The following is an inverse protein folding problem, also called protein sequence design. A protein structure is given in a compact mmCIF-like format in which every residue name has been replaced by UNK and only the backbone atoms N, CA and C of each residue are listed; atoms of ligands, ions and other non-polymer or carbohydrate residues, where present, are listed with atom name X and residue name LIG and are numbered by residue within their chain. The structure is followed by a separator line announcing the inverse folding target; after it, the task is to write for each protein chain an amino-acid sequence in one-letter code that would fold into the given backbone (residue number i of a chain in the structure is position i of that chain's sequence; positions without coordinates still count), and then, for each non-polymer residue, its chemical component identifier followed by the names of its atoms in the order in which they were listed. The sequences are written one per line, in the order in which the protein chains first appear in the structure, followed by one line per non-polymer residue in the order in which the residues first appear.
data_IF_448809148494
#
_entry.id   IF_448809148494
#
_cell.length_a   1.000
_cell.length_b   1.000
_cell.length_c   1.000
_cell.angle_alpha   90.00
_cell.angle_beta   90.00
_cell.angle_gamma   90.00
#
_symmetry.space_group_name_H-M   'P 1'
#
loop_
_entity.id
_entity.type
_entity.pdbx_description
1 polymer ?
#
# COMPACT_ATOMS: atom_id res chain seq x y z
N UNK A 1 -25.26 58.92 -30.92
CA UNK A 1 -24.67 58.07 -29.41
C UNK A 1 -24.88 56.85 -29.33
N UNK A 2 -23.26 56.06 -28.79
CA UNK A 2 -22.56 54.81 -28.70
C UNK A 2 -23.45 53.78 -29.69
N UNK A 3 -22.88 53.11 -30.67
CA UNK A 3 -23.13 51.69 -31.25
C UNK A 3 -22.00 50.91 -30.55
N UNK A 4 -23.11 49.65 -29.83
CA UNK A 4 -22.42 48.76 -29.50
C UNK A 4 -22.36 47.57 -30.14
N UNK A 5 -20.72 46.99 -31.19
CA UNK A 5 -20.70 45.95 -31.65
C UNK A 5 -20.95 44.54 -30.86
N UNK A 6 -21.91 43.82 -30.91
CA UNK A 6 -21.47 42.27 -30.10
C UNK A 6 -20.95 41.69 -31.22
N UNK A 7 -19.75 41.40 -31.23
CA UNK A 7 -18.64 40.78 -31.75
C UNK A 7 -19.13 38.99 -31.62
N UNK A 8 -19.84 38.08 -32.40
CA UNK A 8 -19.90 36.32 -32.17
C UNK A 8 -18.50 36.02 -32.86
N UNK A 9 -17.91 35.75 -31.73
CA UNK A 9 -16.54 34.46 -31.80
C UNK A 9 -17.00 33.69 -32.33
N UNK A 10 -16.67 32.77 -33.49
CA UNK A 10 -17.15 31.75 -33.35
C UNK A 10 -15.61 31.35 -33.10
N UNK A 11 -15.37 29.71 -32.46
CA UNK A 11 -14.11 28.95 -32.07
C UNK A 11 -14.47 27.54 -33.17
N UNK A 12 -13.43 27.94 -34.29
CA UNK A 12 -12.87 26.86 -34.77
C UNK A 12 -12.51 25.65 -34.46
N UNK A 13 -13.37 24.73 -33.69
CA UNK A 13 -12.67 23.43 -32.99
C UNK A 13 -12.00 22.64 -34.56
N UNK A 14 -11.01 22.21 -35.04
CA UNK A 14 -9.83 21.56 -35.84
C UNK A 14 -10.25 19.99 -35.07
N UNK A 15 -10.61 19.04 -35.43
CA UNK A 15 -10.83 17.78 -34.76
C UNK A 15 -9.16 17.53 -35.68
N UNK A 16 -8.62 17.20 -35.45
CA UNK A 16 -7.10 16.44 -35.88
C UNK A 16 -7.74 14.83 -35.51
N UNK A 17 -8.35 14.14 -36.45
CA UNK A 17 -8.82 12.71 -36.63
C UNK A 17 -7.61 11.97 -36.69
N UNK A 18 -6.78 11.24 -35.86
CA UNK A 18 -5.83 10.28 -35.69
C UNK A 18 -6.43 9.05 -36.92
N UNK A 19 -5.94 8.97 -37.79
CA UNK A 19 -5.86 8.12 -38.50
C UNK A 19 -5.09 6.73 -37.63
N UNK A 20 -5.66 6.00 -37.46
CA UNK A 20 -5.19 4.14 -37.36
C UNK A 20 -4.52 3.97 -38.20
N UNK A 21 -3.07 3.63 -38.36
CA UNK A 21 -2.58 2.46 -39.00
C UNK A 21 -3.21 1.28 -39.14
N UNK A 22 -3.67 0.83 -39.65
CA UNK A 22 -4.45 -0.72 -39.63
C UNK A 22 -2.85 -1.76 -40.43
N UNK A 23 -2.13 -1.79 -39.80
CA UNK A 23 -0.79 -2.23 -40.45
C UNK A 23 -0.03 -2.89 -39.34
N UNK A 24 -0.15 -3.07 -37.80
CA UNK A 24 0.33 -3.72 -36.96
C UNK A 24 0.02 -4.73 -36.35
N UNK A 25 0.10 -5.42 -36.99
CA UNK A 25 0.22 -6.91 -36.15
C UNK A 25 1.10 -7.08 -35.32
N UNK A 26 0.85 -6.46 -33.94
CA UNK A 26 1.65 -6.15 -32.75
C UNK A 26 1.67 -7.51 -32.04
N UNK A 27 2.28 -8.50 -32.41
CA UNK A 27 2.81 -9.54 -30.88
C UNK A 27 3.42 -8.13 -29.77
N UNK A 28 2.27 -7.56 -29.04
CA UNK A 28 2.97 -6.83 -27.86
C UNK A 28 3.25 -7.68 -26.52
N UNK A 29 3.35 -8.98 -26.68
CA UNK A 29 3.93 -9.97 -25.79
C UNK A 29 5.57 -9.80 -25.94
N UNK A 30 6.38 -9.58 -24.20
CA UNK A 30 7.44 -9.68 -23.82
C UNK A 30 7.72 -11.10 -23.06
N UNK A 31 8.36 -11.89 -23.36
CA UNK A 31 8.40 -12.75 -22.84
C UNK A 31 9.44 -12.55 -21.34
N UNK A 32 9.03 -13.20 -20.16
CA UNK A 32 9.77 -12.92 -19.06
C UNK A 32 11.27 -12.89 -18.91
N UNK A 33 11.65 -13.85 -19.40
CA UNK A 33 13.09 -14.61 -19.65
C UNK A 33 13.33 -13.47 -20.54
N UNK A 34 13.61 -13.00 -21.36
CA UNK A 34 13.87 -11.78 -22.04
C UNK A 34 14.15 -10.68 -21.12
N UNK A 35 13.15 -10.54 -20.13
CA UNK A 35 13.31 -9.42 -18.91
C UNK A 35 14.40 -9.48 -18.11
N UNK A 36 14.38 -10.90 -17.34
CA UNK A 36 15.48 -11.69 -16.57
C UNK A 36 16.94 -11.62 -17.35
N UNK A 37 16.97 -11.95 -18.79
CA UNK A 37 18.50 -12.29 -19.50
C UNK A 37 19.16 -10.49 -19.82
N UNK A 38 18.15 -9.62 -19.80
CA UNK A 38 18.46 -8.42 -19.61
C UNK A 38 18.99 -7.57 -18.46
N UNK A 39 18.46 -8.26 -17.20
CA UNK A 39 18.98 -7.70 -16.03
C UNK A 39 20.49 -8.47 -15.76
N UNK A 40 20.19 -9.69 -16.06
CA UNK A 40 21.51 -10.29 -15.67
C UNK A 40 23.11 -9.30 -16.73
N UNK A 41 22.24 -8.63 -17.73
CA UNK A 41 23.69 -8.03 -18.41
C UNK A 41 23.94 -6.64 -18.19
N UNK A 42 22.75 -6.58 -17.24
CA UNK A 42 23.04 -5.33 -16.55
C UNK A 42 22.31 -4.49 -17.47
N UNK A 43 21.70 -4.16 -18.33
CA UNK A 43 20.81 -3.02 -19.28
C UNK A 43 19.66 -2.73 -18.02
N UNK A 44 18.90 -1.50 -17.97
CA UNK A 44 18.24 -1.13 -17.34
C UNK A 44 17.17 -1.42 -18.09
N UNK A 45 15.91 -2.18 -17.03
CA UNK A 45 14.50 -2.57 -17.68
C UNK A 45 13.30 -1.19 -17.63
N UNK A 46 13.28 -1.29 -18.83
CA UNK A 46 12.19 -0.03 -18.85
C UNK A 46 11.32 -0.85 -20.06
N UNK A 47 9.87 -1.14 -19.49
CA UNK A 47 9.48 -2.15 -20.36
C UNK A 47 7.29 -1.26 -20.29
N UNK A 48 7.42 -0.81 -21.19
CA UNK A 48 6.12 0.40 -21.37
C UNK A 48 5.16 -0.42 -22.21
N UNK A 49 3.90 -0.61 -21.51
CA UNK A 49 2.53 -1.37 -22.52
C UNK A 49 2.62 -2.62 -23.51
N UNK A 50 3.27 -3.60 -22.78
CA UNK A 50 3.89 -4.53 -22.88
C UNK A 50 2.94 -6.18 -22.31
N UNK A 51 2.80 -6.76 -22.63
CA UNK A 51 2.18 -8.08 -21.97
C UNK A 51 3.37 -9.07 -21.67
N UNK A 52 4.07 -9.07 -20.31
CA UNK A 52 4.73 -9.97 -20.10
C UNK A 52 4.21 -11.34 -20.22
N UNK A 53 4.86 -12.45 -21.05
CA UNK A 53 4.56 -13.77 -20.86
C UNK A 53 4.94 -14.44 -20.09
N UNK A 54 4.87 -15.93 -19.69
CA UNK A 54 5.64 -16.43 -18.50
C UNK A 54 6.08 -15.80 -17.45
N UNK A 55 6.79 -16.60 -16.51
CA UNK A 55 7.05 -15.94 -14.61
C UNK A 55 8.01 -15.02 -15.17
N UNK A 56 7.78 -14.19 -14.38
CA UNK A 56 8.91 -13.23 -14.15
C UNK A 56 9.53 -13.36 -12.94
N UNK A 57 10.32 -14.25 -12.57
CA UNK A 57 11.10 -14.85 -11.43
C UNK A 57 12.63 -13.76 -11.30
N UNK A 58 12.63 -13.13 -10.62
CA UNK A 58 13.56 -12.43 -9.91
C UNK A 58 14.59 -13.10 -9.04
N UNK A 59 14.17 -14.43 -8.48
CA UNK A 59 15.31 -15.48 -7.96
C UNK A 59 15.89 -16.17 -9.09
N UNK A 60 15.85 -16.06 -10.40
CA UNK A 60 16.62 -16.64 -11.50
C UNK A 60 17.18 -15.54 -11.45
N UNK A 61 18.41 -14.52 -11.28
CA UNK A 61 18.92 -13.86 -11.53
C UNK A 61 20.53 -14.07 -10.81
N UNK A 62 21.26 -14.42 -12.12
CA UNK A 62 22.35 -14.86 -12.12
C UNK A 62 23.78 -14.34 -10.76
N UNK A 63 23.58 -13.48 -10.62
CA UNK A 63 24.49 -12.17 -9.50
C UNK A 63 23.76 -12.54 -8.63
N UNK A 64 24.29 -13.23 -7.79
CA UNK A 64 23.86 -13.50 -6.19
C UNK A 64 24.98 -13.62 -5.19
N UNK A 65 24.70 -13.62 -4.23
CA UNK A 65 25.67 -13.86 -3.22
C UNK A 65 24.72 -14.57 -1.86
N UNK A 66 25.71 -15.50 -1.85
CA UNK A 66 25.71 -16.63 -0.82
C UNK A 66 25.46 -15.98 0.82
N UNK A 67 24.55 -15.86 1.81
CA UNK A 67 24.56 -15.44 2.83
C UNK A 67 24.62 -16.43 4.13
N UNK A 68 24.17 -17.67 3.66
CA UNK A 68 24.71 -18.70 4.55
C UNK A 68 23.83 -20.46 3.73
N UNK A 69 24.34 -21.29 4.28
CA UNK A 69 24.24 -23.05 3.51
C UNK A 69 22.16 -22.52 3.02
N UNK A 70 21.75 -21.93 3.72
CA UNK A 70 20.25 -22.08 3.54
C UNK A 70 19.61 -20.41 2.83
N UNK A 71 20.14 -19.86 2.28
CA UNK A 71 19.89 -18.37 2.50
C UNK A 71 20.95 -17.48 0.95
N UNK A 72 20.42 -17.55 -0.31
CA UNK A 72 21.73 -16.66 -1.39
C UNK A 72 19.63 -15.28 -1.52
N UNK A 73 20.85 -14.20 -2.33
CA UNK A 73 20.58 -13.04 -2.85
C UNK A 73 20.49 -12.88 -3.95
N UNK A 74 19.47 -12.89 -4.50
CA UNK A 74 19.52 -12.33 -5.90
C UNK A 74 19.91 -10.97 -6.14
N UNK A 75 20.66 -10.78 -6.72
CA UNK A 75 21.19 -8.96 -6.81
C UNK A 75 20.91 -8.23 -7.91
N UNK A 76 19.87 -7.38 -7.67
CA UNK A 76 19.61 -6.34 -8.99
C UNK A 76 20.25 -5.11 -8.45
N UNK A 77 21.32 -4.54 -9.41
CA UNK A 77 21.88 -3.27 -9.07
C UNK A 77 21.45 -1.99 -9.56
N UNK A 78 20.37 -2.84 -10.51
CA UNK A 78 19.88 -1.46 -11.78
C UNK A 78 18.30 -1.44 -11.27
N UNK A 79 17.94 -0.27 -11.76
CA UNK A 79 16.21 0.46 -11.88
C UNK A 79 15.45 -0.92 -12.60
N UNK A 80 14.39 -0.91 -12.24
CA UNK A 80 13.24 -1.80 -13.02
C UNK A 80 11.97 -1.29 -13.06
N UNK A 81 11.90 -1.40 -14.20
CA UNK A 81 10.63 -0.01 -14.66
C UNK A 81 9.57 -0.92 -15.07
N UNK A 82 8.20 -1.08 -14.74
CA UNK A 82 7.38 -1.51 -16.07
C UNK A 82 6.04 -0.28 -15.61
N UNK A 83 5.72 0.30 -16.80
CA UNK A 83 4.88 1.44 -17.24
C UNK A 83 3.54 0.54 -17.98
N UNK A 84 2.38 0.23 -17.54
CA UNK A 84 1.12 0.34 -18.09
C UNK A 84 1.24 -1.37 -18.82
N UNK A 85 2.00 -2.50 -18.03
CA UNK A 85 2.14 -3.49 -18.18
C UNK A 85 0.97 -4.85 -17.52
N UNK A 86 0.53 -6.04 -18.53
CA UNK A 86 -0.28 -6.90 -17.95
C UNK A 86 0.67 -7.92 -17.60
N UNK A 87 1.09 -8.12 -16.72
CA UNK A 87 1.67 -9.81 -16.19
C UNK A 87 0.86 -10.93 -16.19
N UNK A 88 0.89 -11.93 -16.93
CA UNK A 88 0.18 -13.11 -17.44
C UNK A 88 0.39 -14.34 -16.55
N UNK A 89 1.50 -14.19 -16.43
CA UNK A 89 2.23 -15.21 -15.39
C UNK A 89 2.94 -14.79 -13.42
N UNK A 90 3.00 -15.46 -12.59
CA UNK A 90 3.61 -14.99 -11.57
C UNK A 90 4.91 -13.99 -11.71
N UNK A 91 4.73 -13.28 -11.06
CA UNK A 91 6.08 -12.13 -10.48
C UNK A 91 6.67 -12.15 -8.72
N UNK A 92 7.57 -13.20 -9.09
CA UNK A 92 8.42 -13.54 -8.11
C UNK A 92 9.86 -12.94 -7.80
N UNK A 93 10.15 -12.26 -6.50
CA UNK A 93 10.95 -12.34 -5.56
C UNK A 93 11.72 -12.88 -4.66
N UNK A 94 10.98 -14.22 -4.07
CA UNK A 94 10.86 -14.71 -2.98
C UNK A 94 10.94 -16.27 -3.68
N UNK A 95 11.73 -17.17 -3.21
CA UNK A 95 11.21 -18.47 -4.15
C UNK A 95 12.57 -19.54 -3.01
N UNK A 96 12.62 -20.86 -3.85
CA UNK A 96 13.34 -21.45 -3.15
C UNK A 96 14.03 -22.61 -4.12
N UNK A 97 15.05 -22.90 -4.42
CA UNK A 97 15.99 -24.04 -4.70
C UNK A 97 16.58 -25.02 -4.33
N UNK A 98 16.28 -26.02 -4.65
CA UNK A 98 17.27 -27.37 -3.62
C UNK A 98 17.29 -27.05 -2.34
N UNK A 99 15.88 -26.92 -1.86
CA UNK A 99 16.07 -26.71 0.08
C UNK A 99 16.50 -25.12 0.33
N UNK A 100 17.26 -24.35 -0.65
CA UNK A 100 17.68 -22.75 -0.25
C UNK A 100 17.17 -21.68 -0.40
N UNK A 101 16.64 -21.09 0.51
CA UNK A 101 15.49 -19.87 -0.28
C UNK A 101 16.70 -18.81 -0.53
N UNK A 102 15.73 -18.22 -1.74
CA UNK A 102 16.49 -17.05 -2.53
C UNK A 102 15.41 -15.98 -2.51
N UNK A 103 15.67 -15.17 -1.72
CA UNK A 103 15.18 -13.69 -1.80
C UNK A 103 15.87 -12.52 -2.74
N UNK A 104 15.21 -11.45 -3.19
CA UNK A 104 16.21 -10.52 -4.21
C UNK A 104 16.02 -8.92 -3.15
N UNK A 105 17.33 -8.54 -3.30
CA UNK A 105 17.54 -7.59 -3.30
C UNK A 105 17.50 -6.72 -4.31
N UNK A 106 16.85 -5.91 -4.61
CA UNK A 106 17.02 -4.50 -5.36
C UNK A 106 17.47 -3.33 -5.04
N UNK A 107 18.91 -3.13 -5.59
CA UNK A 107 19.86 -2.00 -5.06
C UNK A 107 19.45 -0.64 -5.69
N UNK A 108 17.91 -0.49 -6.51
CA UNK A 108 18.11 1.14 -6.80
C UNK A 108 16.26 0.77 -7.03
N UNK A 109 15.53 1.95 -7.52
CA UNK A 109 14.14 2.10 -7.47
C UNK A 109 13.35 0.51 -8.21
N UNK A 110 12.43 0.51 -8.03
CA UNK A 110 11.36 -0.32 -8.43
C UNK A 110 10.37 -0.08 -8.57
N UNK A 111 9.53 -0.16 -10.34
CA UNK A 111 8.30 0.35 -10.14
C UNK A 111 7.55 -0.68 -11.37
N UNK A 112 6.13 -0.54 -10.81
CA UNK A 112 4.86 -1.19 -11.57
C UNK A 112 3.77 -0.19 -11.94
N UNK A 113 3.75 0.54 -12.68
CA UNK A 113 3.33 1.73 -12.37
C UNK A 113 1.61 1.50 -13.64
N UNK A 114 0.66 1.31 -13.46
CA UNK A 114 -0.55 1.02 -13.95
C UNK A 114 -0.11 -0.23 -14.22
N UNK A 115 -0.06 -1.31 -13.78
CA UNK A 115 0.41 -2.83 -13.75
C UNK A 115 -0.65 -3.80 -13.65
N UNK A 116 -0.85 -4.76 -14.74
CA UNK A 116 -1.85 -5.51 -14.15
C UNK A 116 -1.79 -6.89 -13.87
N UNK A 117 -1.92 -7.62 -13.03
CA UNK A 117 -0.84 -8.81 -12.16
C UNK A 117 -2.06 -9.49 -12.34
N UNK A 118 -2.33 -10.70 -13.23
CA UNK A 118 -3.18 -11.40 -13.43
C UNK A 118 -2.45 -12.98 -13.17
N UNK A 119 -1.83 -13.14 -12.05
CA UNK A 119 -1.18 -13.93 -11.49
C UNK A 119 -0.72 -13.87 -9.94
N UNK A 120 -0.62 -14.60 -9.16
CA UNK A 120 0.05 -14.20 -8.08
C UNK A 120 1.57 -13.13 -7.80
N UNK A 121 1.45 -12.34 -7.36
CA UNK A 121 2.74 -11.56 -6.85
C UNK A 121 3.21 -11.58 -6.15
N UNK A 122 4.49 -12.01 -5.54
CA UNK A 122 5.28 -12.34 -4.42
C UNK A 122 6.57 -11.55 -4.40
N UNK A 123 6.70 -10.60 -3.94
CA UNK A 123 7.55 -10.16 -3.02
C UNK A 123 7.90 -9.94 -1.65
N UNK A 124 7.39 -10.88 -0.82
CA UNK A 124 7.78 -11.20 0.07
C UNK A 124 9.45 -11.23 0.34
N UNK A 125 10.01 -11.27 1.99
CA UNK A 125 11.51 -10.77 1.93
C UNK A 125 12.12 -10.39 0.90
N UNK A 126 11.50 -9.39 0.27
CA UNK A 126 12.46 -8.65 -1.06
C UNK A 126 13.07 -7.50 -0.08
N UNK A 127 14.17 -6.56 -0.41
CA UNK A 127 14.67 -5.73 0.15
C UNK A 127 14.67 -4.60 -1.27
N UNK A 128 14.44 -3.24 -1.01
CA UNK A 128 14.41 -2.36 -1.98
C UNK A 128 14.96 -1.08 -1.37
N UNK A 129 16.74 -0.66 -1.95
CA UNK A 129 17.14 0.94 -1.71
C UNK A 129 16.63 1.85 -2.13
N UNK A 130 15.59 1.75 -3.07
CA UNK A 130 15.47 3.00 -3.87
C UNK A 130 13.89 3.32 -3.48
N UNK A 131 13.43 4.39 -4.76
CA UNK A 131 11.41 4.22 -4.16
C UNK A 131 11.16 3.04 -4.87
N UNK A 132 9.70 2.42 -4.32
CA UNK A 132 8.80 1.41 -4.74
C UNK A 132 7.45 2.27 -5.21
N UNK A 133 7.21 2.27 -6.20
CA UNK A 133 5.97 3.11 -6.66
C UNK A 133 5.15 1.72 -7.84
N UNK A 134 3.91 1.54 -6.82
CA UNK A 134 2.67 0.08 -7.70
C UNK A 134 1.47 1.24 -7.67
N UNK A 135 1.67 2.58 -8.04
CA UNK A 135 0.78 3.36 -8.41
C UNK A 135 -0.02 3.03 -9.59
N UNK A 136 -1.59 2.92 -9.23
CA UNK A 136 -2.40 2.26 -10.40
C UNK A 136 -2.34 0.60 -10.53
N UNK A 137 -1.59 -0.10 -9.76
CA UNK A 137 -1.19 -1.47 -9.73
C UNK A 137 -2.38 -2.32 -9.76
N UNK A 138 -2.73 -3.41 -10.32
CA UNK A 138 -4.22 -4.45 -10.50
C UNK A 138 -3.64 -5.66 -9.94
N UNK A 139 -3.94 -5.87 -8.68
CA UNK A 139 -3.52 -7.55 -8.42
C UNK A 139 -4.74 -8.64 -8.40
N UNK A 140 -5.10 -9.35 -9.53
CA UNK A 140 -6.01 -10.23 -9.56
C UNK A 140 -5.72 -11.54 -8.64
N UNK A 141 -4.86 -11.94 -8.44
CA UNK A 141 -4.81 -12.82 -7.57
C UNK A 141 -3.84 -12.31 -6.03
N UNK A 142 -3.14 -13.16 -5.43
CA UNK A 142 -2.45 -12.47 -4.18
C UNK A 142 -1.66 -11.55 -4.22
N UNK A 143 -1.35 -10.71 -3.42
CA UNK A 143 -0.35 -9.55 -3.61
C UNK A 143 0.49 -9.88 -2.14
N UNK A 144 1.65 -10.52 -2.17
CA UNK A 144 2.51 -10.76 -1.23
C UNK A 144 3.41 -9.65 -0.87
N UNK A 145 3.71 -9.15 0.19
CA UNK A 145 4.57 -8.00 0.15
C UNK A 145 5.37 -8.42 2.37
N UNK A 146 5.14 -9.48 2.40
CA UNK A 146 5.31 -10.27 3.79
C UNK A 146 7.35 -9.57 3.67
N UNK A 147 7.34 -9.25 5.21
CA UNK A 147 9.04 -9.12 5.09
C UNK A 147 9.47 -8.11 4.38
N UNK A 148 9.01 -7.12 4.09
CA UNK A 148 9.89 -6.38 3.10
C UNK A 148 10.41 -5.51 3.70
N UNK A 149 11.77 -5.36 3.17
CA UNK A 149 12.24 -3.93 3.64
C UNK A 149 12.33 -2.48 2.20
N UNK A 150 11.56 -1.81 2.82
CA UNK A 150 11.60 -0.39 1.75
C UNK A 150 12.17 0.46 2.39
N UNK A 151 13.51 0.94 1.87
CA UNK A 151 14.43 2.02 2.31
C UNK A 151 14.32 3.22 1.79
N UNK A 152 13.82 3.28 0.54
CA UNK A 152 13.78 4.32 -0.11
C UNK A 152 12.46 5.57 0.51
N UNK A 153 12.89 6.63 0.39
CA UNK A 153 12.00 8.22 0.98
C UNK A 153 10.44 8.16 0.72
N UNK A 154 9.97 7.03 -0.78
CA UNK A 154 8.58 7.48 -1.04
C UNK A 154 8.11 5.81 -1.24
N UNK A 155 7.31 5.30 -0.58
CA UNK A 155 6.70 3.62 -1.14
C UNK A 155 4.91 4.11 -1.63
N UNK A 156 5.20 3.94 -3.04
CA UNK A 156 3.54 4.50 -3.60
C UNK A 156 2.54 3.25 -3.86
N UNK A 157 1.45 3.24 -3.03
CA UNK A 157 0.30 1.96 -3.33
C UNK A 157 -0.78 3.01 -3.87
N UNK A 158 -0.55 4.08 -4.42
CA UNK A 158 -2.18 4.97 -4.96
C UNK A 158 -2.77 4.42 -5.89
N UNK A 159 -3.85 4.49 -5.55
CA UNK A 159 -4.91 4.17 -6.72
C UNK A 159 -4.59 2.81 -7.07
N UNK A 160 -4.47 1.41 -5.94
CA UNK A 160 -4.24 0.26 -6.55
C UNK A 160 -5.31 -0.64 -5.96
N UNK A 161 -5.47 -1.88 -6.28
CA UNK A 161 -6.47 -2.46 -6.36
C UNK A 161 -6.07 -3.90 -6.26
N UNK A 162 -6.80 -4.60 -5.45
CA UNK A 162 -6.36 -6.13 -5.19
C UNK A 162 -7.94 -7.15 -5.11
N UNK A 163 -8.12 -7.91 -5.53
CA UNK A 163 -9.51 -8.24 -5.54
C UNK A 163 -9.25 -9.82 -4.68
N UNK A 164 -7.99 -10.35 -4.05
CA UNK A 164 -7.84 -11.24 -2.94
C UNK A 164 -7.25 -10.62 -1.87
N UNK A 165 -6.30 -11.16 -1.48
CA UNK A 165 -5.58 -11.08 -0.28
C UNK A 165 -4.36 -10.24 -0.89
N UNK A 166 -4.51 -8.88 0.23
CA UNK A 166 -2.98 -7.75 0.22
C UNK A 166 -2.80 -8.18 1.52
N UNK A 167 -1.01 -8.09 1.42
CA UNK A 167 -0.36 -8.61 2.84
C UNK A 167 1.07 -8.18 2.55
N UNK A 168 1.16 -7.12 3.68
CA UNK A 168 2.33 -6.51 3.53
C UNK A 168 2.66 -6.59 5.52
N UNK A 169 2.72 -7.78 5.70
CA UNK A 169 2.93 -8.04 7.01
C UNK A 169 3.96 -8.27 7.62
N UNK A 170 4.60 -8.21 8.75
CA UNK A 170 5.86 -8.19 9.52
C UNK A 170 6.82 -7.51 8.75
N UNK A 171 6.46 -6.63 8.50
CA UNK A 171 7.34 -4.99 7.26
C UNK A 171 8.19 -4.37 7.37
N UNK A 172 9.16 -3.60 7.30
CA UNK A 172 9.60 -2.24 7.80
C UNK A 172 9.85 -1.52 6.53
N UNK A 173 9.22 -0.20 6.68
CA UNK A 173 8.86 0.98 5.82
C UNK A 173 10.11 2.00 6.34
N UNK A 174 10.79 2.57 5.95
CA UNK A 174 11.82 3.71 6.28
C UNK A 174 11.25 5.21 5.75
N UNK A 175 10.50 5.41 4.47
CA UNK A 175 10.08 6.36 4.21
C UNK A 175 8.55 6.40 4.40
N UNK A 176 8.14 7.37 3.46
CA UNK A 176 6.71 7.47 3.56
C UNK A 176 5.78 6.63 2.52
N UNK A 177 4.76 6.30 3.45
CA UNK A 177 4.06 4.81 2.83
C UNK A 177 2.73 5.44 2.02
N UNK A 178 2.13 5.68 0.78
CA UNK A 178 1.49 6.20 0.35
C UNK A 178 0.46 5.33 0.04
N UNK A 179 -0.77 4.79 0.37
CA UNK A 179 -1.80 3.64 -0.11
C UNK A 179 -3.24 4.48 -0.81
N UNK A 180 -3.03 5.91 -0.99
CA UNK A 180 -4.49 6.73 -1.35
C UNK A 180 -5.29 5.89 -2.29
N UNK A 181 -6.38 5.79 -1.92
CA UNK A 181 -7.59 5.82 -2.88
C UNK A 181 -7.41 4.19 -3.76
N UNK A 182 -7.01 3.42 -2.30
CA UNK A 182 -6.39 1.93 -2.86
C UNK A 182 -7.30 0.92 -2.48
N UNK A 183 -8.20 0.39 -3.28
CA UNK A 183 -9.26 -0.62 -3.36
C UNK A 183 -8.59 -2.29 -2.78
N UNK A 184 -9.53 -2.90 -1.62
CA UNK A 184 -9.22 -4.19 -1.45
C UNK A 184 -10.51 -4.75 -1.34
N UNK A 185 -10.63 -5.77 -2.01
CA UNK A 185 -11.90 -6.68 -1.97
C UNK A 185 -11.73 -7.86 -1.25
N UNK A 186 -10.32 -8.46 -1.02
CA UNK A 186 -9.96 -9.45 -0.27
C UNK A 186 -9.98 -8.87 1.15
N UNK A 187 -8.77 -9.78 1.97
CA UNK A 187 -8.49 -9.59 3.03
C UNK A 187 -7.12 -8.37 2.93
N UNK A 188 -7.17 -7.21 3.60
CA UNK A 188 -5.94 -6.43 3.89
C UNK A 188 -5.12 -6.65 5.12
N UNK A 189 -3.47 -7.07 4.75
CA UNK A 189 -2.99 -7.02 6.49
C UNK A 189 -1.85 -6.05 6.72
N UNK A 190 -1.41 -5.61 7.55
CA UNK A 190 -0.61 -4.83 7.83
C UNK A 190 -0.14 -5.40 9.01
N UNK A 191 -0.08 -6.29 9.76
CA UNK A 191 0.18 -6.67 10.96
C UNK A 191 1.60 -6.82 11.05
N UNK A 192 2.45 -6.51 12.53
CA UNK A 192 3.38 -6.33 12.52
C UNK A 192 4.47 -5.59 11.79
N UNK A 193 3.36 -4.69 10.98
CA UNK A 193 4.33 -3.33 10.02
C UNK A 193 5.26 -2.23 11.18
N UNK A 194 6.12 -1.91 10.89
CA UNK A 194 6.95 -0.57 11.32
C UNK A 194 6.78 0.18 9.94
N UNK A 195 6.02 1.43 10.36
CA UNK A 195 5.80 2.73 9.50
C UNK A 195 7.13 3.40 10.22
N UNK A 196 8.21 3.41 9.42
CA UNK A 196 8.91 4.96 9.70
C UNK A 196 8.73 6.96 9.35
N UNK A 197 8.06 6.41 8.34
CA UNK A 197 7.99 7.69 7.60
C UNK A 197 6.52 7.73 8.03
N UNK A 198 5.75 8.80 7.53
CA UNK A 198 4.01 9.19 7.61
C UNK A 198 3.09 7.56 6.53
N UNK A 199 2.21 7.24 7.15
CA UNK A 199 1.41 6.02 6.92
C UNK A 199 0.26 6.82 6.15
N UNK A 200 -0.51 6.75 4.81
CA UNK A 200 -1.17 7.12 4.79
C UNK A 200 -1.97 6.58 3.88
N UNK A 201 -3.34 5.72 4.29
CA UNK A 201 -4.74 4.86 3.98
C UNK A 201 -5.91 6.16 3.58
N UNK A 202 -5.85 7.53 3.58
CA UNK A 202 -6.90 8.19 3.16
C UNK A 202 -7.57 7.26 1.69
N UNK A 203 -9.03 7.71 2.07
CA UNK A 203 -9.88 7.18 0.80
C UNK A 203 -9.65 5.56 0.53
N UNK A 204 -9.39 4.84 1.76
CA UNK A 204 -8.74 3.27 1.38
C UNK A 204 -10.22 2.94 1.59
N UNK A 205 -10.69 1.99 0.23
CA UNK A 205 -11.91 1.06 0.34
C UNK A 205 -11.78 -0.36 0.37
N UNK A 206 -11.64 -0.83 1.87
CA UNK A 206 -11.92 -2.33 2.15
C UNK A 206 -13.13 -2.75 1.95
N UNK A 207 -13.14 -4.02 1.06
CA UNK A 207 -14.62 -4.62 1.89
C UNK A 207 -14.34 -5.75 2.39
N UNK A 208 -12.99 -6.70 2.48
CA UNK A 208 -12.69 -7.40 3.51
C UNK A 208 -12.29 -7.31 5.12
N UNK A 209 -11.86 -8.47 5.57
CA UNK A 209 -10.92 -7.76 6.90
C UNK A 209 -9.86 -6.92 6.80
N UNK A 210 -9.18 -6.20 7.61
CA UNK A 210 -8.37 -5.24 8.27
C UNK A 210 -7.56 -5.37 8.86
N UNK A 211 -6.34 -5.59 8.92
CA UNK A 211 -5.78 -6.20 9.93
C UNK A 211 -4.55 -5.30 10.09
N UNK A 212 -4.35 -4.18 10.97
CA UNK A 212 -3.25 -3.90 11.42
C UNK A 212 -2.51 -3.88 12.83
N UNK A 213 -2.92 -4.84 13.37
CA UNK A 213 -2.62 -5.42 14.79
C UNK A 213 -1.02 -5.27 14.85
N UNK A 214 -0.48 -5.13 15.52
CA UNK A 214 0.85 -4.71 16.67
C UNK A 214 1.39 -4.24 15.56
N UNK A 215 1.19 -3.13 14.54
CA UNK A 215 1.82 -2.45 14.08
C UNK A 215 2.80 -1.01 14.49
N UNK A 216 3.14 -0.77 14.37
CA UNK A 216 4.30 0.11 14.88
C UNK A 216 4.00 1.88 14.03
N UNK A 217 3.37 2.45 14.14
CA UNK A 217 3.40 3.76 13.43
C UNK A 217 4.51 5.12 13.88
N UNK A 218 5.42 5.18 13.63
CA UNK A 218 6.32 5.81 13.95
C UNK A 218 6.32 7.88 14.00
N UNK A 219 5.05 7.87 12.81
CA UNK A 219 5.02 9.15 12.56
C UNK A 219 3.37 9.37 12.72
N UNK A 220 2.44 10.11 11.41
CA UNK A 220 1.25 10.28 11.37
C UNK A 220 0.32 8.86 10.75
N UNK A 221 -0.93 8.64 10.98
CA UNK A 221 -1.09 7.59 10.56
C UNK A 221 -2.52 7.58 10.01
N UNK A 222 -2.56 8.31 8.91
CA UNK A 222 -3.74 8.88 8.20
C UNK A 222 -5.29 7.92 7.50
N UNK A 223 -6.32 7.90 8.16
CA UNK A 223 -7.13 7.14 7.43
C UNK A 223 -8.51 7.90 6.86
N UNK A 224 -8.65 9.29 6.62
CA UNK A 224 -9.21 10.12 6.12
C UNK A 224 -10.35 9.46 4.99
N UNK A 225 -11.49 9.76 5.35
CA UNK A 225 -12.18 9.26 4.50
C UNK A 225 -12.19 7.77 4.00
N UNK A 226 -11.56 6.82 4.54
CA UNK A 226 -11.78 5.37 4.41
C UNK A 226 -12.69 4.30 5.40
N UNK A 227 -13.22 3.39 4.17
CA UNK A 227 -13.87 2.72 4.46
C UNK A 227 -14.25 1.09 4.77
N UNK A 228 -14.47 0.88 5.47
CA UNK A 228 -14.34 -0.97 6.07
C UNK A 228 -15.29 -1.24 5.87
N UNK A 229 -15.54 -2.74 4.83
CA UNK A 229 -16.69 -3.19 4.89
C UNK A 229 -16.65 -4.44 5.90
N UNK A 230 -15.37 -5.33 6.14
CA UNK A 230 -15.90 -5.95 7.23
C UNK A 230 -14.61 -5.17 8.53
N UNK A 231 -14.48 -6.67 9.81
CA UNK A 231 -13.78 -6.24 10.87
C UNK A 231 -12.55 -5.29 10.40
N UNK A 232 -12.29 -4.24 11.24
CA UNK A 232 -10.78 -3.41 11.13
C UNK A 232 -10.21 -3.64 12.32
N UNK A 233 -9.12 -4.09 12.56
CA UNK A 233 -8.21 -4.18 13.83
C UNK A 233 -6.99 -3.33 13.51
N UNK A 234 -6.76 -2.84 15.06
CA UNK A 234 -5.47 -2.22 15.41
C UNK A 234 -4.97 -2.71 16.86
N UNK A 235 -5.10 -4.10 17.24
CA UNK A 235 -4.74 -4.61 18.24
C UNK A 235 -3.46 -4.21 18.69
N UNK A 236 -3.53 -4.00 20.25
CA UNK A 236 -1.74 -3.79 20.19
C UNK A 236 -0.95 -2.82 19.31
N UNK A 237 -1.57 -1.85 18.71
CA UNK A 237 -0.46 -1.26 17.97
C UNK A 237 0.57 -0.01 19.01
N UNK A 238 1.23 0.30 18.34
CA UNK A 238 1.85 1.79 18.70
C UNK A 238 1.95 2.63 17.94
N UNK A 239 1.15 3.83 17.99
CA UNK A 239 0.92 5.21 17.12
C UNK A 239 1.71 6.71 18.01
N UNK A 240 2.72 6.30 17.27
CA UNK A 240 3.85 8.18 17.67
C UNK A 240 2.80 9.59 17.42
N UNK A 241 2.90 9.27 16.08
CA UNK A 241 2.31 10.53 15.73
C UNK A 241 0.82 10.89 15.70
N UNK A 242 -0.01 11.31 14.98
CA UNK A 242 -1.12 11.20 15.40
C UNK A 242 -2.27 10.41 14.90
N UNK A 243 -3.17 9.67 14.97
CA UNK A 243 -4.11 8.82 14.51
C UNK A 243 -5.50 9.67 13.98
N UNK A 244 -5.39 9.97 12.45
CA UNK A 244 -6.69 10.24 12.11
C UNK A 244 -7.77 9.26 11.13
N UNK A 245 -8.49 9.07 12.34
CA UNK A 245 -9.71 8.20 11.73
C UNK A 245 -10.49 9.49 11.35
N UNK A 246 -10.98 10.19 10.89
CA UNK A 246 -11.62 11.07 10.17
C UNK A 246 -12.72 10.83 9.15
N UNK A 247 -13.76 11.15 9.38
CA UNK A 247 -15.21 10.51 8.40
C UNK A 247 -14.54 8.80 8.24
N UNK A 248 -14.84 8.19 8.74
CA UNK A 248 -14.18 6.74 8.20
C UNK A 248 -15.75 6.09 8.72
N UNK A 249 -16.03 5.30 8.00
CA UNK A 249 -17.53 4.45 7.70
C UNK A 249 -16.69 3.20 7.96
N UNK A 250 -16.99 2.24 9.40
CA UNK A 250 -16.51 1.07 9.96
C UNK A 250 -18.05 0.11 9.71
N UNK A 251 -18.42 -0.43 8.68
CA UNK A 251 -19.72 -1.07 8.60
C UNK A 251 -20.01 -2.60 9.29
N UNK A 252 -18.17 -2.87 10.19
CA UNK A 252 -18.34 -4.11 10.90
C UNK A 252 -17.96 -3.53 12.14
N UNK A 253 -17.22 -4.18 12.65
CA UNK A 253 -16.81 -3.88 14.09
C UNK A 253 -15.29 -3.30 13.76
N UNK A 254 -14.86 -2.67 14.80
CA UNK A 254 -13.71 -2.11 14.67
C UNK A 254 -12.78 -1.61 15.98
N UNK A 255 -11.76 -2.21 16.49
CA UNK A 255 -11.34 -2.69 17.34
C UNK A 255 -9.76 -1.86 17.50
N UNK A 256 -9.18 -0.57 18.39
CA UNK A 256 -8.91 -0.04 18.69
C UNK A 256 -7.83 -0.33 20.32
N UNK A 257 -7.61 -2.05 20.30
CA UNK A 257 -7.56 -2.31 21.90
C UNK A 257 -6.11 -2.63 22.14
N UNK A 258 -6.07 -2.59 23.19
CA UNK A 258 -4.39 -2.52 23.93
C UNK A 258 -3.60 -2.14 23.29
N UNK A 259 -3.98 -1.26 22.66
CA UNK A 259 -3.53 0.03 21.70
C UNK A 259 -2.30 1.31 22.45
N UNK A 260 -1.28 1.67 22.31
CA UNK A 260 -0.96 3.02 22.58
C UNK A 260 -0.86 4.05 21.80
N UNK A 261 -1.34 5.14 21.91
CA UNK A 261 -1.26 6.32 21.17
C UNK A 261 -1.31 7.54 21.82
N UNK A 262 0.60 7.71 21.54
CA UNK A 262 1.56 8.85 22.14
C UNK A 262 1.17 9.89 21.40
N UNK A 263 0.51 10.37 20.17
CA UNK A 263 -0.03 11.31 19.68
C UNK A 263 -1.89 12.08 20.00
N UNK A 264 -2.26 12.57 19.11
CA UNK A 264 -3.96 12.73 19.36
C UNK A 264 -5.01 11.77 18.24
N UNK A 265 -5.65 11.55 19.01
CA UNK A 265 -6.82 10.67 18.49
C UNK A 265 -8.04 11.40 17.55
N UNK A 266 -8.05 11.18 16.12
CA UNK A 266 -9.42 12.17 15.71
C UNK A 266 -10.75 10.80 15.23
N UNK A 267 -11.26 10.82 15.90
CA UNK A 267 -12.63 10.19 15.22
C UNK A 267 -13.41 11.16 14.51
N UNK A 268 -13.62 12.25 14.23
CA UNK A 268 -14.81 13.31 13.49
C UNK A 268 -15.35 12.75 12.82
N UNK A 269 -16.57 12.73 12.29
CA UNK A 269 -17.54 12.41 11.41
C UNK A 269 -17.25 10.89 11.03
N UNK A 270 -16.59 9.95 11.80
CA UNK A 270 -16.63 8.64 11.96
C UNK A 270 -18.08 8.04 12.06
N UNK A 271 -18.23 6.78 11.53
CA UNK A 271 -19.25 6.26 11.82
C UNK A 271 -19.12 4.73 12.12
N UNK A 272 -19.46 3.82 12.97
CA UNK A 272 -19.54 2.60 13.78
C UNK A 272 -20.69 2.05 13.49
N UNK A 273 -20.87 1.22 12.57
CA UNK A 273 -22.01 0.18 12.34
C UNK A 273 -22.08 -1.18 13.40
N UNK A 274 -21.51 -1.26 14.04
CA UNK A 274 -21.28 -2.64 15.14
C UNK A 274 -20.46 -1.84 16.61
N UNK A 275 -19.23 -2.94 16.90
CA UNK A 275 -18.60 -3.01 18.02
C UNK A 275 -17.62 -1.85 17.80
N UNK A 276 -17.31 -0.69 18.78
CA UNK A 276 -16.19 0.12 18.48
C UNK A 276 -15.49 -0.26 20.02
N UNK A 277 -14.12 -1.15 20.13
CA UNK A 277 -13.40 -1.60 21.12
C UNK A 277 -12.46 -0.78 21.20
N UNK A 278 -12.12 -0.08 22.72
CA UNK A 278 -11.01 0.68 22.92
C UNK A 278 -10.62 -0.02 24.32
N UNK A 279 -10.71 -1.04 24.39
CA UNK A 279 -10.28 -1.61 25.91
C UNK A 279 -8.73 -1.79 26.27
N UNK A 280 -8.61 -1.54 27.35
CA UNK A 280 -6.91 -1.86 27.24
C UNK A 280 -6.29 -0.59 26.96
N UNK A 281 -6.49 0.17 25.77
CA UNK A 281 -5.79 1.02 25.54
C UNK A 281 -5.55 2.47 25.85
N UNK A 282 -4.35 3.13 25.79
CA UNK A 282 -3.86 4.16 26.36
C UNK A 282 -3.73 5.59 25.09
N UNK A 283 -4.12 6.39 25.94
CA UNK A 283 -4.40 7.92 25.36
C UNK A 283 -3.55 9.43 25.65
N UNK A 284 -2.42 8.92 25.41
CA UNK A 284 -1.40 10.06 26.10
C UNK A 284 -1.69 11.32 25.91
N UNK A 285 -2.38 12.15 24.91
CA UNK A 285 -3.16 13.64 24.40
C UNK A 285 -4.14 13.55 25.30
N UNK A 286 -5.28 12.81 26.05
CA UNK A 286 -6.15 12.59 26.50
C UNK A 286 -7.37 12.13 25.72
N UNK A 287 -8.62 12.22 25.99
CA UNK A 287 -9.49 11.51 25.31
C UNK A 287 -9.36 12.13 23.89
N UNK A 288 -9.93 11.19 22.41
CA UNK A 288 -10.08 11.12 21.05
C UNK A 288 -11.28 12.29 20.94
N UNK A 289 -10.80 13.03 19.60
CA UNK A 289 -12.02 14.17 19.32
C UNK A 289 -13.09 13.44 18.46
N UNK A 290 -14.09 13.91 18.86
CA UNK A 290 -15.14 12.77 18.63
C UNK A 290 -16.05 14.03 18.30
N UNK A 291 -16.08 15.18 17.28
CA UNK A 291 -17.25 15.72 17.13
C UNK A 291 -18.01 14.71 15.81
N UNK A 292 -19.46 14.66 15.63
CA UNK A 292 -19.89 14.16 14.75
C UNK A 292 -19.76 12.13 14.83
N UNK A 293 -18.63 11.82 16.02
CA UNK A 293 -18.80 10.39 15.73
C UNK A 293 -19.96 9.66 16.17
N UNK A 294 -20.23 8.47 15.61
CA UNK A 294 -21.63 7.56 15.96
C UNK A 294 -21.02 6.22 15.87
N UNK A 295 -21.95 5.78 16.29
CA UNK A 295 -21.99 3.98 17.06
C UNK A 295 -23.49 4.01 16.51
N UNK A 296 -23.99 3.71 15.42
CA UNK A 296 -24.93 3.34 15.39
C UNK A 296 -26.42 2.31 16.24
N UNK A 297 -25.10 1.37 17.36
CA UNK A 297 -26.13 0.31 17.38
C UNK A 297 -25.53 0.57 19.30
N UNK A 298 -26.45 1.05 19.97
CA UNK A 298 -26.38 1.35 20.97
C UNK A 298 -25.61 0.60 22.21
N UNK A 299 -24.90 0.85 23.28
CA UNK A 299 -24.46 -0.14 23.79
C UNK A 299 -22.87 -0.96 23.68
N UNK A 300 -22.66 -0.68 22.15
CA UNK A 300 -21.84 -1.49 21.19
C UNK A 300 -20.18 -0.40 21.72
N UNK A 301 -19.99 0.36 22.57
CA UNK A 301 -18.96 1.02 22.79
C UNK A 301 -17.91 0.20 24.29
N UNK A 302 -17.04 -0.25 23.65
CA UNK A 302 -16.05 -0.77 24.80
C UNK A 302 -14.88 0.13 25.32
N UNK A 303 -14.88 0.49 26.76
CA UNK A 303 -13.56 1.21 26.93
C UNK A 303 -13.62 0.57 28.44
N UNK A 304 -13.36 -0.64 28.63
CA UNK A 304 -13.01 -1.58 29.70
C UNK A 304 -11.05 -0.91 29.88
N UNK A 305 -10.80 -0.69 30.93
CA UNK A 305 -9.25 -0.77 31.20
C UNK A 305 -8.78 0.20 29.95
N UNK A 306 -9.30 1.18 29.45
CA UNK A 306 -8.93 2.14 28.49
C UNK A 306 -8.46 3.81 29.75
N UNK A 307 -7.56 3.94 29.31
CA UNK A 307 -6.69 5.18 29.68
C UNK A 307 -6.26 6.66 29.14
N UNK A 308 -6.90 7.51 29.77
CA UNK A 308 -6.75 9.20 29.09
C UNK A 308 -5.96 9.85 30.00
N UNK A 309 -4.61 9.83 29.62
CA UNK A 309 -3.95 11.32 30.25
C UNK A 309 -4.85 12.92 30.45
N UNK A 310 -4.94 13.21 31.85
CA UNK A 310 -4.96 14.62 32.04
C UNK A 310 -3.92 15.23 31.99
N UNK A 311 -3.38 16.22 31.32
CA UNK A 311 -2.31 17.20 30.64
C UNK A 311 -1.95 18.26 31.72
N UNK A 312 -2.71 18.26 32.77
CA UNK A 312 -2.87 19.19 34.37
C UNK A 312 -1.98 18.36 35.67
N UNK A 313 -1.68 17.41 35.20
CA UNK A 313 -0.72 16.46 36.21
C UNK A 313 1.11 16.81 35.94
N UNK A 314 1.55 17.66 35.56
CA UNK A 314 3.11 17.42 35.33
C UNK A 314 3.09 19.10 35.35
N UNK A 315 2.57 19.78 36.76
CA UNK A 315 3.80 20.75 37.59
C UNK A 315 4.96 19.69 38.30
N UNK A 316 5.94 20.10 37.47
CA UNK A 316 7.00 19.76 38.72
C UNK A 316 7.38 20.77 39.25
N UNK A 317 7.49 20.13 40.77
CA UNK A 317 8.01 21.23 41.60
C UNK A 317 9.53 20.70 41.68
#
# INVERSE_FOLDING_TARGET
MKKQLTGILVILLMVTGCRANSGETTNNGIDAGQIVNNINKGKAVVVQGKIVTGDLDFTAIKKNSIFSSSLRIAEIGIPVTFIDCIFLGRVTANGQKDKVAIITRFGSSVTFEACDFRNEADFSNCTVEGMVNFTGAIFREKALFNNVTFKGRQVYFTAFSSEKLFSMQESQIDGSADFFKGKVNGKLSFQSTDFRGTARFSDLDCSGKSDFSLANFRNDALFTYASFGSDFRMTDVHVAGRLDLISVNFNSGAWLTNAVFSGRVNLTKSVVRAVFDMSGSVFMQGKPVTEEFTIEKTGQLITKGAKFAVLNEFTIE
#
